data_IF_508287316536
#
_entry.id   IF_508287316536
#
_cell.length_a   1.000
_cell.length_b   1.000
_cell.length_c   1.000
_cell.angle_alpha   90.00
_cell.angle_beta   90.00
_cell.angle_gamma   90.00
#
_symmetry.space_group_name_H-M   'P 1'
#
loop_
_entity.id
_entity.type
_entity.pdbx_description
1 polymer ?
#
# COMPACT_ATOMS: atom_id res chain seq x y z
N UNK A 1 20.03 -24.15 -63.39
CA UNK A 1 20.48 -24.26 -62.31
C UNK A 1 20.47 -23.44 -61.09
N UNK A 2 19.66 -22.24 -60.91
CA UNK A 2 20.16 -20.80 -60.29
C UNK A 2 19.56 -20.28 -59.64
N UNK A 3 18.71 -20.72 -58.36
CA UNK A 3 17.79 -20.78 -57.49
C UNK A 3 18.28 -20.16 -56.07
N UNK A 4 19.80 -20.81 -55.48
CA UNK A 4 20.08 -21.07 -54.66
C UNK A 4 20.97 -19.61 -53.61
N UNK A 5 20.91 -19.22 -54.31
CA UNK A 5 22.44 -17.72 -53.89
C UNK A 5 21.27 -16.82 -53.26
N UNK A 6 20.26 -16.57 -53.53
CA UNK A 6 19.30 -15.57 -52.73
C UNK A 6 18.83 -15.35 -51.44
N UNK A 7 18.65 -16.43 -51.11
CA UNK A 7 18.03 -16.88 -49.09
C UNK A 7 18.93 -16.86 -48.59
N UNK A 8 20.35 -17.16 -48.46
CA UNK A 8 21.53 -16.81 -47.47
C UNK A 8 21.56 -15.07 -47.05
N UNK A 9 21.33 -14.58 -48.24
CA UNK A 9 21.67 -12.97 -46.88
C UNK A 9 20.26 -12.51 -47.00
N UNK A 10 19.17 -13.05 -47.05
CA UNK A 10 18.27 -12.46 -46.13
C UNK A 10 18.51 -12.74 -44.82
N UNK A 11 18.45 -14.72 -44.44
CA UNK A 11 19.07 -14.87 -43.21
C UNK A 11 20.00 -14.63 -42.42
N UNK A 12 21.13 -13.71 -43.13
CA UNK A 12 21.81 -12.94 -42.10
C UNK A 12 21.54 -11.50 -41.77
N UNK A 13 20.21 -11.08 -42.07
CA UNK A 13 19.85 -9.87 -41.74
C UNK A 13 18.38 -9.73 -40.46
N UNK A 14 17.84 -11.34 -41.25
CA UNK A 14 16.89 -11.52 -40.01
C UNK A 14 17.26 -11.41 -38.42
N UNK A 15 18.68 -12.23 -38.35
CA UNK A 15 18.98 -11.89 -37.19
C UNK A 15 19.18 -11.18 -36.65
N UNK A 16 19.39 -10.19 -37.03
CA UNK A 16 20.41 -8.96 -36.10
C UNK A 16 18.95 -7.94 -36.04
N UNK A 17 17.78 -7.77 -36.51
CA UNK A 17 16.59 -7.28 -35.56
C UNK A 17 15.55 -7.65 -34.88
N UNK A 18 15.88 -8.58 -34.57
CA UNK A 18 15.03 -9.58 -33.80
C UNK A 18 15.93 -9.43 -32.10
N UNK A 19 17.10 -9.11 -32.06
CA UNK A 19 17.99 -8.72 -30.93
C UNK A 19 17.76 -7.26 -30.18
N UNK A 20 16.93 -6.80 -30.72
CA UNK A 20 17.11 -4.92 -30.21
C UNK A 20 15.17 -5.10 -29.54
N UNK A 21 14.60 -6.03 -29.07
CA UNK A 21 13.33 -5.99 -28.54
C UNK A 21 13.56 -6.47 -27.71
N UNK A 22 14.46 -7.21 -27.11
CA UNK A 22 14.73 -7.59 -25.22
C UNK A 22 14.97 -6.45 -24.53
N UNK A 23 15.19 -5.67 -24.97
CA UNK A 23 15.71 -4.96 -24.07
C UNK A 23 14.42 -4.00 -23.46
N UNK A 24 13.67 -4.22 -22.74
CA UNK A 24 12.35 -3.81 -22.33
C UNK A 24 11.21 -4.15 -21.53
N UNK A 25 11.34 -4.85 -20.67
CA UNK A 25 10.62 -4.93 -19.15
C UNK A 25 11.40 -5.26 -18.12
N UNK A 26 12.11 -5.34 -17.58
CA UNK A 26 12.83 -5.40 -16.31
C UNK A 26 12.94 -4.59 -15.49
N UNK A 27 11.70 -3.94 -15.27
CA UNK A 27 11.67 -2.90 -14.09
C UNK A 27 11.14 -3.56 -13.42
N UNK A 28 11.64 -4.60 -12.27
CA UNK A 28 11.17 -4.63 -10.90
C UNK A 28 10.82 -3.71 -10.01
N UNK A 29 9.82 -2.86 -10.18
CA UNK A 29 9.38 -1.84 -9.52
C UNK A 29 9.31 -2.82 -7.88
N UNK A 30 10.26 -2.31 -7.12
CA UNK A 30 10.12 -2.48 -5.68
C UNK A 30 9.07 -2.32 -5.53
N UNK A 31 7.78 -2.63 -5.26
CA UNK A 31 6.55 -2.50 -5.11
C UNK A 31 6.75 -1.56 -3.69
N UNK A 32 6.20 -0.96 -3.11
CA UNK A 32 6.53 0.13 -1.94
C UNK A 32 6.44 -0.60 -0.30
N UNK A 33 6.88 -1.94 -0.20
CA UNK A 33 7.13 -2.78 0.94
C UNK A 33 7.54 -1.79 1.78
N UNK A 34 8.53 -0.90 1.68
CA UNK A 34 9.06 -0.34 3.03
C UNK A 34 8.02 0.67 3.49
N UNK A 35 6.83 1.40 2.88
CA UNK A 35 6.04 2.13 3.14
C UNK A 35 4.54 1.48 4.23
N UNK A 36 4.50 0.16 3.34
CA UNK A 36 3.40 -0.75 4.48
C UNK A 36 4.20 -0.80 5.74
N UNK A 37 5.53 -1.55 5.79
CA UNK A 37 6.25 -2.05 6.85
C UNK A 37 6.35 -0.52 8.07
N UNK A 38 6.51 0.51 7.37
CA UNK A 38 6.66 1.56 8.22
C UNK A 38 5.20 1.81 8.73
N UNK A 39 4.41 2.02 7.92
CA UNK A 39 2.77 2.67 8.82
C UNK A 39 2.21 1.28 9.90
N UNK A 40 2.90 0.20 9.69
CA UNK A 40 2.74 -1.37 10.51
C UNK A 40 2.84 -0.48 11.77
N UNK A 41 4.24 -0.52 11.95
CA UNK A 41 4.90 0.02 12.83
C UNK A 41 4.30 1.57 13.60
N UNK A 42 4.16 2.46 12.91
CA UNK A 42 2.82 3.12 13.56
C UNK A 42 2.06 2.85 13.80
N UNK A 43 1.46 2.43 13.49
CA UNK A 43 -0.03 1.55 14.00
C UNK A 43 0.56 0.89 15.22
N UNK A 44 1.29 0.23 15.63
CA UNK A 44 1.95 -0.67 16.71
C UNK A 44 2.72 0.62 17.72
N UNK A 45 2.97 1.61 17.62
CA UNK A 45 3.58 2.84 18.01
C UNK A 45 2.35 3.23 19.24
N UNK A 46 1.30 3.34 18.10
CA UNK A 46 0.18 4.11 18.86
C UNK A 46 -0.86 3.17 19.62
N UNK A 47 -0.58 1.87 19.37
CA UNK A 47 -1.60 1.15 20.43
C UNK A 47 -0.78 0.77 21.54
N UNK A 48 0.54 1.04 21.57
CA UNK A 48 1.08 1.73 22.49
C UNK A 48 0.99 2.06 23.44
N UNK A 49 0.90 3.24 22.95
CA UNK A 49 0.55 4.80 23.23
C UNK A 49 -0.78 4.37 24.10
N UNK A 50 -1.91 4.27 23.24
CA UNK A 50 -3.00 3.81 23.73
C UNK A 50 -3.26 3.19 24.89
N UNK A 51 -2.94 1.84 24.92
CA UNK A 51 -2.41 1.03 26.03
C UNK A 51 -2.06 1.71 27.60
N UNK A 52 -1.01 2.87 26.95
CA UNK A 52 -0.23 3.41 28.16
C UNK A 52 -1.28 5.00 28.61
N UNK A 53 -2.26 4.83 27.94
CA UNK A 53 -3.50 6.14 27.99
C UNK A 53 -2.85 7.20 27.42
N UNK A 54 -2.05 6.90 27.14
CA UNK A 54 -1.67 8.36 26.21
C UNK A 54 -2.26 9.03 24.46
N UNK A 55 -3.35 9.00 24.88
CA UNK A 55 -4.31 9.36 24.46
C UNK A 55 -3.57 10.13 22.98
N UNK A 56 -3.29 11.33 23.54
CA UNK A 56 -2.88 12.49 22.16
C UNK A 56 -2.14 12.23 21.91
N UNK A 57 -0.52 11.94 22.24
CA UNK A 57 0.09 10.75 21.28
C UNK A 57 -0.50 9.65 20.39
N UNK A 58 -1.05 9.25 20.98
CA UNK A 58 -1.17 7.80 19.67
C UNK A 58 -2.48 8.48 18.55
N UNK A 59 -3.07 9.35 19.48
CA UNK A 59 -3.71 10.66 18.23
C UNK A 59 -3.15 11.09 16.85
N UNK A 60 -1.98 11.27 17.68
CA UNK A 60 -0.90 12.46 16.61
C UNK A 60 -0.15 11.32 15.69
N UNK A 61 0.16 10.22 16.35
CA UNK A 61 0.76 8.86 15.16
C UNK A 61 -0.05 8.65 14.17
N UNK A 62 -1.56 8.18 14.77
CA UNK A 62 -2.50 7.49 14.07
C UNK A 62 -3.02 8.92 13.06
N UNK A 63 -2.58 10.32 12.86
CA UNK A 63 -2.97 10.88 11.53
C UNK A 63 -2.70 11.35 10.79
N UNK A 64 -1.01 10.12 10.97
CA UNK A 64 -0.29 9.89 10.10
C UNK A 64 -0.44 8.95 8.96
N UNK A 65 -1.29 7.94 9.20
CA UNK A 65 -1.41 6.79 8.25
C UNK A 65 -3.30 7.08 8.18
N UNK A 66 -4.23 7.08 8.95
CA UNK A 66 -5.52 6.75 8.90
C UNK A 66 -5.73 7.31 7.70
N UNK A 67 -5.50 8.31 7.16
CA UNK A 67 -6.10 8.82 5.74
C UNK A 67 -5.14 8.65 4.58
N UNK A 68 -4.62 7.77 4.76
CA UNK A 68 -3.24 7.26 3.96
C UNK A 68 -4.16 5.83 3.09
N UNK A 69 -3.67 5.08 1.38
CA UNK A 69 -3.94 4.20 1.28
C UNK A 69 -3.57 2.85 1.91
N UNK A 70 -2.82 2.98 2.34
CA UNK A 70 -1.95 1.73 3.25
C UNK A 70 -2.88 0.56 3.95
N UNK A 71 -2.71 -0.52 4.09
CA UNK A 71 -3.49 -1.43 4.16
C UNK A 71 -3.92 -1.61 5.95
N UNK A 72 -2.93 -0.65 6.46
CA UNK A 72 -3.84 -0.25 8.00
C UNK A 72 -4.34 0.77 8.65
N UNK A 73 -4.87 1.55 7.23
CA UNK A 73 -5.29 3.04 7.65
C UNK A 73 -7.06 2.60 8.36
N UNK A 74 -7.48 1.23 8.06
CA UNK A 74 -8.92 1.17 8.81
C UNK A 74 -8.66 0.75 9.81
N UNK A 75 -7.31 -0.22 10.74
CA UNK A 75 -7.34 -0.71 12.17
C UNK A 75 -6.76 1.31 12.37
N UNK A 76 -5.71 2.22 11.86
CA UNK A 76 -5.72 2.88 12.43
C UNK A 76 -7.25 4.29 12.95
N UNK A 77 -8.20 4.15 11.94
CA UNK A 77 -9.82 4.49 11.95
C UNK A 77 -10.34 4.03 13.31
N UNK A 78 -10.12 2.39 13.47
CA UNK A 78 -10.78 1.72 14.19
C UNK A 78 -10.25 2.44 15.60
N UNK A 79 -8.33 2.06 15.77
CA UNK A 79 -8.42 2.62 16.87
C UNK A 79 -8.28 4.20 17.63
N UNK A 80 -8.63 5.30 16.56
CA UNK A 80 -8.47 6.69 16.65
C UNK A 80 -9.77 6.34 17.36
N UNK A 81 -11.12 5.84 16.81
CA UNK A 81 -12.29 5.66 17.51
C UNK A 81 -12.48 5.31 19.29
N UNK A 82 -11.55 4.22 19.48
CA UNK A 82 -11.03 3.71 20.69
C UNK A 82 -10.45 4.61 21.31
N UNK A 83 -9.82 5.21 20.79
CA UNK A 83 -8.91 6.60 21.40
C UNK A 83 -9.80 7.36 22.30
N UNK A 84 -10.52 8.11 21.19
CA UNK A 84 -12.14 8.40 21.36
C UNK A 84 -12.81 7.89 22.48
N UNK A 85 -13.09 6.72 22.52
CA UNK A 85 -13.97 6.05 23.39
C UNK A 85 -13.27 6.15 25.10
N UNK A 86 -12.02 6.24 25.25
CA UNK A 86 -11.13 6.44 26.24
C UNK A 86 -10.78 7.39 26.94
N UNK A 87 -11.28 8.57 25.93
CA UNK A 87 -11.59 9.96 26.09
C UNK A 87 -12.73 10.27 26.84
N UNK A 88 -13.37 9.82 26.45
CA UNK A 88 -14.64 10.22 26.75
C UNK A 88 -15.67 10.99 25.59
N UNK A 89 -14.91 10.95 24.54
CA UNK A 89 -15.12 11.86 23.33
C UNK A 89 -16.48 10.95 22.46
N UNK A 90 -17.61 10.50 22.80
CA UNK A 90 -17.84 9.91 22.21
C UNK A 90 -18.79 10.45 20.90
N UNK A 91 -19.02 11.40 20.99
CA UNK A 91 -19.40 12.06 19.51
C UNK A 91 -18.55 12.16 18.46
N UNK A 92 -17.05 11.93 18.94
CA UNK A 92 -16.04 11.75 17.50
C UNK A 92 -15.89 10.47 17.34
N UNK A 93 -16.09 9.77 18.28
CA UNK A 93 -16.27 8.07 18.22
C UNK A 93 -17.02 7.49 17.33
N UNK A 94 -17.83 8.04 17.22
CA UNK A 94 -19.27 7.44 16.88
C UNK A 94 -18.58 8.09 15.02
N UNK A 95 -18.05 9.37 15.00
CA UNK A 95 -18.13 9.95 13.42
C UNK A 95 -17.34 9.26 12.75
N UNK A 96 -15.94 8.79 13.70
CA UNK A 96 -15.09 7.81 13.14
C UNK A 96 -15.40 6.54 12.79
N UNK A 97 -16.09 6.17 13.36
CA UNK A 97 -16.76 4.77 13.28
C UNK A 97 -17.80 4.49 11.99
N UNK A 98 -18.61 5.89 11.94
CA UNK A 98 -19.42 5.85 10.64
C UNK A 98 -18.85 5.94 9.68
N UNK A 99 -17.44 6.92 9.66
CA UNK A 99 -16.78 7.05 8.50
C UNK A 99 -16.21 5.65 8.38
N UNK A 100 -15.42 5.20 8.93
CA UNK A 100 -14.95 3.48 8.69
C UNK A 100 -16.19 2.57 8.16
N UNK A 101 -17.24 2.60 8.20
CA UNK A 101 -17.97 1.36 7.96
C UNK A 101 -18.42 1.94 6.53
N UNK A 102 -18.39 3.34 6.34
CA UNK A 102 -19.38 3.90 5.00
C UNK A 102 -17.83 3.79 3.85
N UNK A 103 -16.43 3.90 4.05
CA UNK A 103 -15.58 4.07 3.21
C UNK A 103 -15.08 2.23 3.17
N UNK A 104 -15.04 1.28 4.29
CA UNK A 104 -14.27 -0.14 4.57
C UNK A 104 -15.51 -0.42 5.04
N UNK A 105 -16.87 -1.04 4.19
CA UNK A 105 -17.87 -2.39 4.86
C UNK A 105 -17.36 -3.43 4.86
N UNK A 106 -16.25 -3.99 4.61
CA UNK A 106 -16.02 -5.21 4.81
C UNK A 106 -14.19 -5.49 5.44
N UNK A 107 -14.23 -4.33 6.32
CA UNK A 107 -12.90 -4.53 7.54
C UNK A 107 -12.53 -5.42 8.23
N UNK A 108 -13.89 -6.12 8.58
CA UNK A 108 -13.88 -7.11 9.99
C UNK A 108 -13.15 -8.38 9.34
N UNK A 109 -13.31 -8.61 7.92
CA UNK A 109 -12.38 -9.61 7.40
C UNK A 109 -10.99 -10.49 6.89
N UNK A 110 -9.92 -8.88 7.46
CA UNK A 110 -9.02 -9.14 7.56
C UNK A 110 -8.03 -10.28 8.57
#
# INVERSE_FOLDING_TARGET
>A
MNVIKGVKKYLLFAGVVLSVITSGCGGANKLSLSGEEDDRKLLEQAEQLYNRKKYTKALQILDKIRYTTSVVADDAHLLTAKVYIGQHEYVLAASELKWLIGQYPNSDKQ
#
